data_IF_856242866891
#
_entry.id   IF_856242866891
#
_cell.length_a   1.000
_cell.length_b   1.000
_cell.length_c   1.000
_cell.angle_alpha   90.00
_cell.angle_beta   90.00
_cell.angle_gamma   90.00
#
_symmetry.space_group_name_H-M   'P 1'
#
loop_
_entity.id
_entity.type
_entity.pdbx_description
1 polymer ?
#
# COMPACT_ATOMS: atom_id res chain seq x y z
N UNK A 1 -11.72 4.30 -28.86
CA UNK A 1 -10.69 5.82 -28.30
C UNK A 1 -10.10 5.56 -27.43
N UNK A 2 -8.76 5.39 -27.46
CA UNK A 2 -8.06 5.73 -25.63
C UNK A 2 -8.04 6.91 -25.12
N UNK A 3 -8.72 6.55 -24.17
CA UNK A 3 -8.37 7.81 -22.97
C UNK A 3 -6.82 8.37 -22.87
N UNK A 4 -6.70 9.59 -23.88
CA UNK A 4 -5.48 10.18 -23.78
C UNK A 4 -5.11 10.67 -22.22
N UNK A 5 -3.88 10.72 -21.87
CA UNK A 5 -2.87 10.71 -20.52
C UNK A 5 -3.43 11.69 -19.62
N UNK A 6 -4.40 11.75 -18.70
CA UNK A 6 -4.51 13.31 -17.69
C UNK A 6 -3.57 13.17 -17.07
N UNK A 7 -1.95 13.12 -17.45
CA UNK A 7 -0.72 13.31 -17.04
C UNK A 7 -0.54 15.03 -17.67
N UNK A 8 -0.88 15.79 -18.29
CA UNK A 8 -0.71 16.50 -19.42
C UNK A 8 -1.07 18.00 -18.16
N UNK A 9 -1.93 17.83 -17.10
CA UNK A 9 -2.29 19.20 -16.49
C UNK A 9 -2.05 18.84 -15.28
N UNK A 10 -1.02 18.19 -14.28
CA UNK A 10 -0.25 18.51 -13.10
C UNK A 10 0.62 19.63 -13.23
N UNK A 11 0.29 20.51 -12.58
CA UNK A 11 1.58 21.48 -11.92
C UNK A 11 2.90 20.53 -11.71
N UNK A 12 4.02 21.61 -12.32
CA UNK A 12 5.33 20.72 -12.50
C UNK A 12 6.22 20.23 -11.42
N UNK A 13 6.07 21.17 -9.69
CA UNK A 13 6.18 20.42 -8.90
C UNK A 13 5.54 19.28 -8.50
N UNK A 14 4.02 18.90 -8.53
CA UNK A 14 3.36 17.70 -8.66
C UNK A 14 3.99 16.28 -9.15
N UNK A 15 4.13 16.59 -10.41
CA UNK A 15 4.83 15.86 -11.41
C UNK A 15 6.02 15.51 -10.59
N UNK A 16 7.46 16.49 -9.94
CA UNK A 16 8.64 15.67 -9.94
C UNK A 16 8.45 15.16 -8.35
N UNK A 17 6.97 15.68 -7.53
CA UNK A 17 7.22 14.69 -6.31
C UNK A 17 6.65 12.85 -6.39
N UNK A 18 5.77 12.74 -7.70
CA UNK A 18 5.06 11.61 -7.79
C UNK A 18 6.49 10.62 -8.94
N UNK A 19 7.33 11.61 -9.68
CA UNK A 19 8.23 11.19 -10.27
C UNK A 19 9.30 10.42 -9.16
N UNK A 20 9.40 11.19 -7.97
CA UNK A 20 10.35 10.55 -6.93
C UNK A 20 9.52 9.61 -6.34
N UNK A 21 8.37 9.63 -5.85
CA UNK A 21 7.60 8.96 -5.13
C UNK A 21 7.68 7.41 -6.01
N UNK A 22 7.63 7.43 -7.28
CA UNK A 22 7.55 6.07 -8.30
C UNK A 22 9.61 5.64 -8.27
N UNK A 23 10.28 6.27 -8.48
CA UNK A 23 11.45 6.21 -7.88
C UNK A 23 11.74 5.28 -6.92
N UNK A 24 11.32 5.71 -5.59
CA UNK A 24 11.48 5.43 -3.74
C UNK A 24 10.71 4.04 -3.93
N UNK A 25 10.03 3.75 -3.99
CA UNK A 25 9.26 2.54 -4.42
C UNK A 25 9.43 1.88 -5.20
N UNK A 26 10.03 1.61 -6.35
CA UNK A 26 10.22 0.70 -7.34
C UNK A 26 11.86 0.57 -6.90
N UNK A 27 12.52 1.16 -6.49
CA UNK A 27 14.19 0.61 -5.73
C UNK A 27 13.93 -0.30 -4.73
N UNK A 28 12.89 -0.01 -3.90
CA UNK A 28 12.79 -0.44 -3.18
C UNK A 28 11.99 -1.63 -2.79
N UNK A 29 11.51 -1.78 -3.97
CA UNK A 29 10.62 -3.81 -4.50
C UNK A 29 11.29 -4.07 -4.86
N UNK A 30 12.20 -3.41 -6.42
CA UNK A 30 13.42 -4.49 -6.40
C UNK A 30 14.36 -4.87 -5.88
N UNK A 31 14.96 -4.59 -4.41
CA UNK A 31 15.96 -4.61 -3.50
C UNK A 31 15.28 -5.78 -2.86
N UNK A 32 13.78 -6.48 -3.10
CA UNK A 32 13.17 -6.98 -2.20
C UNK A 32 13.08 -6.59 -0.94
N UNK A 33 12.68 -5.83 -0.68
CA UNK A 33 11.96 -4.99 0.50
C UNK A 33 10.68 -4.65 0.00
N UNK A 34 9.91 -4.47 1.26
CA UNK A 34 8.55 -4.73 1.57
C UNK A 34 8.43 -2.91 1.72
N UNK A 35 7.08 -2.36 0.72
CA UNK A 35 6.98 -1.06 1.10
C UNK A 35 5.38 -1.03 1.33
N UNK A 36 4.72 0.28 2.42
CA UNK A 36 3.54 0.50 2.34
C UNK A 36 3.59 1.59 2.13
N UNK A 37 2.68 1.71 1.26
CA UNK A 37 1.82 3.30 0.70
C UNK A 37 0.68 3.98 1.24
N UNK A 38 0.66 4.89 2.36
CA UNK A 38 -0.61 5.03 3.06
C UNK A 38 -1.12 6.77 2.75
N UNK A 39 -2.33 6.77 2.53
CA UNK A 39 -3.11 7.94 1.76
C UNK A 39 -4.49 7.60 2.33
N UNK A 40 -5.34 8.43 2.20
CA UNK A 40 -6.92 8.63 2.09
C UNK A 40 -7.70 7.95 1.13
N UNK A 41 -8.72 7.53 1.81
CA UNK A 41 -9.86 7.20 0.08
C UNK A 41 -9.66 7.76 -1.29
N UNK A 42 -9.48 8.98 -0.97
CA UNK A 42 -9.85 9.46 -2.79
C UNK A 42 -8.56 10.18 -3.30
N UNK A 43 -7.55 9.87 -2.20
CA UNK A 43 -6.48 10.63 -2.99
C UNK A 43 -5.86 9.83 -4.40
N UNK A 44 -6.55 8.59 -4.63
CA UNK A 44 -6.32 8.65 -5.85
C UNK A 44 -5.35 7.20 -6.26
N UNK A 45 -4.63 6.57 -5.31
CA UNK A 45 -3.68 5.44 -4.70
C UNK A 45 -4.36 4.39 -6.07
N UNK A 46 -4.96 3.76 -6.13
CA UNK A 46 -5.08 2.93 -6.76
C UNK A 46 -5.29 3.59 -7.99
N UNK A 47 -5.81 4.03 -8.64
CA UNK A 47 -5.25 4.42 -9.92
C UNK A 47 -4.42 4.90 -10.41
N UNK A 48 -3.43 5.19 -9.84
CA UNK A 48 -2.15 6.35 -9.59
C UNK A 48 -1.47 4.46 -9.68
N UNK A 49 -1.58 3.51 -8.81
CA UNK A 49 -0.70 1.90 -8.91
C UNK A 49 -0.84 1.80 -10.48
N UNK A 50 -2.23 1.64 -10.91
CA UNK A 50 -2.33 0.65 -11.87
C UNK A 50 -1.78 0.99 -12.94
N UNK A 51 -1.97 2.57 -13.11
CA UNK A 51 -2.07 3.13 -14.09
C UNK A 51 -0.12 3.69 -14.50
N UNK A 52 0.40 3.16 -13.43
CA UNK A 52 1.63 3.94 -13.37
C UNK A 52 2.97 3.59 -13.34
N UNK A 53 2.46 2.85 -11.43
CA UNK A 53 3.40 1.69 -10.85
C UNK A 53 3.65 0.71 -11.68
N UNK A 54 2.42 0.30 -12.10
CA UNK A 54 2.27 -1.08 -12.42
C UNK A 54 2.88 -1.14 -14.21
N UNK A 55 2.50 -0.51 -15.17
CA UNK A 55 3.44 -0.93 -16.32
C UNK A 55 4.67 -0.04 -16.06
N UNK A 56 4.94 0.74 -15.06
CA UNK A 56 6.43 1.30 -14.65
C UNK A 56 7.61 -0.04 -14.46
N UNK A 57 7.00 -0.78 -13.57
CA UNK A 57 7.66 -2.28 -12.86
C UNK A 57 7.77 -3.07 -14.04
N UNK A 58 7.20 -3.44 -15.09
CA UNK A 58 6.26 -4.32 -15.81
C UNK A 58 7.61 -4.00 -16.95
N UNK A 59 7.61 -2.59 -17.22
CA UNK A 59 8.27 -2.60 -18.81
C UNK A 59 10.14 -2.65 -17.61
N UNK A 60 10.07 -3.01 -17.00
CA UNK A 60 11.47 -3.31 -16.46
C UNK A 60 11.55 -4.73 -16.39
N UNK A 61 10.35 -5.46 -16.61
CA UNK A 61 10.59 -6.99 -16.93
C UNK A 61 10.36 -7.61 -15.47
N UNK A 62 9.88 -6.83 -14.73
CA UNK A 62 9.08 -7.52 -13.14
C UNK A 62 7.46 -7.78 -13.18
N UNK A 63 7.59 -9.11 -13.16
CA UNK A 63 6.09 -9.73 -13.54
C UNK A 63 5.56 -9.17 -11.83
N UNK A 64 4.14 -8.61 -12.42
CA UNK A 64 3.92 -8.09 -11.25
C UNK A 64 2.04 -8.55 -11.09
N UNK A 65 1.68 -8.79 -9.98
CA UNK A 65 0.18 -9.43 -9.47
C UNK A 65 -0.14 -8.22 -8.44
N UNK A 66 -1.59 -8.07 -8.87
CA UNK A 66 -2.02 -7.11 -7.84
C UNK A 66 -3.46 -7.89 -7.17
N UNK A 67 -3.51 -8.00 -6.01
CA UNK A 67 -4.57 -8.63 -5.05
C UNK A 67 -5.31 -6.96 -4.66
N UNK A 68 -6.41 -7.38 -4.65
CA UNK A 68 -7.55 -6.03 -4.21
C UNK A 68 -7.64 -5.98 -2.66
N UNK A 69 -7.70 -6.93 -2.15
CA UNK A 69 -7.71 -7.18 -0.44
C UNK A 69 -7.15 -8.55 0.06
N UNK A 70 -6.95 -8.16 1.41
CA UNK A 70 -6.43 -9.58 1.88
C UNK A 70 -6.96 -10.71 1.99
N UNK A 71 -8.25 -10.94 0.99
CA UNK A 71 -8.68 -12.21 1.33
C UNK A 71 -7.75 -13.05 0.03
N UNK A 72 -7.34 -12.21 -1.19
CA UNK A 72 -6.71 -12.83 -2.59
C UNK A 72 -5.65 -13.66 -1.88
N UNK A 73 -5.04 -14.88 -2.50
CA UNK A 73 -4.06 -15.01 -2.96
C UNK A 73 -3.21 -15.24 -3.74
N UNK A 74 -2.04 -14.63 -3.93
CA UNK A 74 -1.02 -14.65 -4.88
C UNK A 74 -1.40 -16.22 -5.64
N UNK A 75 -1.15 -16.32 -7.12
CA UNK A 75 -1.85 -17.58 -8.02
C UNK A 75 -0.76 -18.05 -8.73
N UNK A 76 0.56 -17.12 -8.04
CA UNK A 76 1.87 -17.87 -9.06
C UNK A 76 3.51 -17.50 -8.09
N UNK A 77 4.28 -16.91 -9.10
CA UNK A 77 5.35 -16.59 -8.51
C UNK A 77 5.93 -15.17 -9.14
N UNK A 78 4.63 -14.24 -8.80
CA UNK A 78 5.53 -13.25 -9.51
C UNK A 78 6.42 -12.56 -8.85
N UNK A 79 7.76 -11.34 -9.50
CA UNK A 79 8.40 -10.93 -8.85
C UNK A 79 8.38 -9.74 -7.58
N UNK A 80 7.12 -9.05 -8.12
CA UNK A 80 6.23 -7.98 -7.23
C UNK A 80 4.80 -8.52 -6.65
N UNK A 81 4.38 -8.14 -5.71
CA UNK A 81 3.13 -8.37 -5.43
C UNK A 81 2.53 -6.73 -4.94
N UNK A 82 1.41 -6.61 -5.40
CA UNK A 82 0.82 -5.67 -4.59
C UNK A 82 -0.75 -5.58 -4.02
N UNK A 83 -0.24 -5.54 -2.74
CA UNK A 83 -1.72 -5.15 -2.19
C UNK A 83 -2.43 -4.38 -1.98
N UNK A 84 -3.96 -4.36 -1.70
CA UNK A 84 -4.18 -3.34 -2.45
C UNK A 84 -5.42 -3.21 -0.80
N UNK A 85 -6.26 -2.04 -0.29
CA UNK A 85 -6.71 -2.33 0.96
C UNK A 85 -6.11 -3.16 2.52
N UNK A 86 -5.18 -2.97 2.96
CA UNK A 86 -4.43 -4.23 3.72
C UNK A 86 -4.98 -3.28 5.21
N UNK A 87 -5.32 -4.09 5.63
CA UNK A 87 -5.83 -3.77 7.00
C UNK A 87 -4.57 -4.22 8.56
N UNK A 88 -4.06 -2.63 9.34
CA UNK A 88 -3.37 -3.15 10.00
C UNK A 88 -3.73 -2.75 11.50
N UNK A 89 -3.24 -3.93 12.50
CA UNK A 89 -3.69 -3.30 13.83
C UNK A 89 -2.37 -2.67 14.51
N UNK A 90 -1.46 -2.70 13.96
CA UNK A 90 -0.44 -1.33 14.77
C UNK A 90 -1.25 0.02 15.20
N UNK A 91 -2.46 0.22 14.56
CA UNK A 91 -3.14 1.59 14.95
C UNK A 91 -4.00 1.62 15.46
N UNK A 92 -4.35 0.21 16.41
CA UNK A 92 -5.67 -0.16 16.54
C UNK A 92 -6.43 0.64 17.84
N UNK A 93 -5.77 0.42 18.96
CA UNK A 93 -5.66 1.48 19.94
C UNK A 93 -5.62 2.78 19.74
N UNK A 94 -4.76 3.37 18.33
CA UNK A 94 -5.21 4.62 18.09
C UNK A 94 -6.45 5.18 17.59
N UNK A 95 -6.80 4.36 17.18
CA UNK A 95 -8.19 4.60 16.00
C UNK A 95 -9.56 4.26 16.96
N UNK A 96 -9.11 3.41 18.17
CA UNK A 96 -10.57 3.21 19.23
C UNK A 96 -10.68 4.21 20.45
N UNK A 97 -9.17 4.82 21.04
CA UNK A 97 -9.78 5.77 21.32
C UNK A 97 -10.29 7.18 21.00
N UNK A 98 -10.80 7.45 19.10
CA UNK A 98 -10.87 8.19 18.68
C UNK A 98 -12.42 7.74 17.95
N UNK A 99 -13.54 7.18 18.53
CA UNK A 99 -14.24 6.71 18.00
C UNK A 99 -15.51 6.06 18.86
N UNK A 100 -16.81 6.54 19.45
CA UNK A 100 -17.43 6.11 20.01
C UNK A 100 -18.02 4.88 19.40
N UNK A 101 -17.76 4.18 18.67
CA UNK A 101 -18.06 2.83 18.37
C UNK A 101 -17.05 1.98 18.08
N UNK A 102 -17.30 0.67 18.96
CA UNK A 102 -16.47 -0.92 18.33
C UNK A 102 -16.52 -0.56 17.13
N UNK A 103 -14.94 -0.34 16.31
CA UNK A 103 -14.58 -0.80 14.76
C UNK A 103 -14.30 -1.83 15.11
N UNK A 104 -13.08 -2.66 16.04
CA UNK A 104 -12.98 -3.64 16.11
C UNK A 104 -13.72 -4.77 16.46
N UNK A 105 -14.64 -5.42 16.01
CA UNK A 105 -15.48 -6.69 16.57
C UNK A 105 -14.68 -7.79 16.55
N UNK A 106 -14.85 -8.77 17.51
CA UNK A 106 -14.24 -10.54 17.56
C UNK A 106 -14.36 -10.88 16.14
N UNK A 107 -15.09 -10.97 15.56
CA UNK A 107 -15.54 -11.66 13.93
C UNK A 107 -14.45 -10.81 13.62
N UNK A 108 -14.38 -9.52 12.89
CA UNK A 108 -14.06 -8.88 12.31
C UNK A 108 -12.64 -8.77 12.47
N UNK A 109 -11.83 -8.70 14.00
CA UNK A 109 -10.32 -9.65 14.04
C UNK A 109 -10.05 -10.87 13.98
N UNK A 110 -10.71 -11.49 13.52
CA UNK A 110 -10.68 -13.03 13.22
C UNK A 110 -10.22 -13.00 11.90
N UNK A 111 -11.35 -11.92 11.02
CA UNK A 111 -11.18 -11.67 9.47
C UNK A 111 -9.72 -11.23 9.01
N UNK A 112 -9.29 -10.49 9.86
CA UNK A 112 -7.93 -9.80 9.87
C UNK A 112 -7.10 -10.27 10.31
N UNK A 113 -7.28 -11.39 10.63
CA UNK A 113 -5.58 -12.49 11.74
C UNK A 113 -6.03 -13.58 10.34
N UNK A 114 -6.71 -13.75 9.36
CA UNK A 114 -6.61 -14.60 8.37
C UNK A 114 -6.29 -13.55 7.65
N UNK A 115 -6.35 -12.25 6.98
CA UNK A 115 -5.90 -11.78 6.04
C UNK A 115 -3.87 -11.61 6.49
N UNK A 116 -3.94 -11.22 7.81
CA UNK A 116 -2.48 -11.19 7.91
C UNK A 116 -1.95 -12.95 7.48
N UNK A 117 -2.08 -13.93 7.81
CA UNK A 117 -1.46 -15.11 7.64
C UNK A 117 -1.56 -15.23 5.88
N UNK A 118 -2.22 -14.65 5.03
CA UNK A 118 -1.92 -14.45 3.69
C UNK A 118 -0.81 -13.48 3.28
N UNK A 119 -0.52 -12.25 4.02
CA UNK A 119 0.05 -11.38 3.90
C UNK A 119 1.49 -11.65 4.46
N UNK A 120 1.72 -12.07 5.07
CA UNK A 120 2.80 -13.31 5.73
C UNK A 120 3.46 -14.02 4.15
N UNK A 121 2.21 -14.42 3.70
CA UNK A 121 2.94 -15.59 2.35
C UNK A 121 3.12 -14.90 1.12
N UNK A 122 3.32 -14.05 1.44
CA UNK A 122 3.55 -13.03 0.06
C UNK A 122 4.92 -12.89 0.17
N UNK A 123 5.96 -12.53 -1.30
CA UNK A 123 7.31 -12.28 -1.16
C UNK A 123 7.71 -10.82 -0.71
N UNK A 124 9.18 -10.68 -0.11
CA UNK A 124 9.63 -9.77 0.91
C UNK A 124 9.34 -8.54 -0.37
N UNK A 125 9.48 -8.65 -1.54
CA UNK A 125 8.88 -7.37 -2.97
C UNK A 125 7.56 -7.11 -2.80
N UNK A 126 6.99 -6.77 -1.67
CA UNK A 126 5.72 -6.31 -1.80
C UNK A 126 5.41 -4.85 -1.25
N UNK A 127 4.43 -4.40 -2.38
CA UNK A 127 3.96 -2.81 -1.89
C UNK A 127 2.38 -3.25 -1.00
N UNK A 128 1.83 -2.89 -0.18
CA UNK A 128 1.03 -2.88 0.77
C UNK A 128 0.23 -1.41 1.07
N UNK A 129 -1.05 -1.52 0.29
CA UNK A 129 -1.94 -0.37 0.28
C UNK A 129 -2.77 -0.09 1.87
N UNK A 130 -1.89 0.92 2.41
CA UNK A 130 -3.06 1.34 3.53
C UNK A 130 -3.90 2.37 3.40
N UNK A 131 -5.03 2.28 3.96
CA UNK A 131 -5.73 3.42 3.50
C UNK A 131 -5.98 4.50 5.13
N UNK A 132 -6.08 5.65 5.18
CA UNK A 132 -6.41 6.63 6.42
C UNK A 132 -7.03 7.64 6.40
N UNK A 133 -8.07 8.37 6.41
CA UNK A 133 -8.37 9.50 6.34
C UNK A 133 -7.83 10.64 6.84
N UNK A 134 -7.60 10.66 7.84
CA UNK A 134 -7.58 11.57 9.02
C UNK A 134 -5.86 12.16 9.33
N UNK A 135 -5.34 13.24 8.62
CA UNK A 135 -3.71 13.17 8.66
C UNK A 135 -3.05 13.00 9.38
N UNK A 136 -3.35 12.69 11.03
CA UNK A 136 -2.52 12.58 12.10
C UNK A 136 -2.48 10.73 12.17
N UNK A 137 -3.61 9.90 11.50
CA UNK A 137 -2.93 8.33 11.48
C UNK A 137 -2.40 8.18 10.35
N UNK A 138 -2.60 9.12 9.13
CA UNK A 138 -1.04 8.74 8.37
C UNK A 138 0.17 8.95 9.11
N UNK A 139 0.51 10.38 9.51
CA UNK A 139 1.38 10.24 10.35
C UNK A 139 1.90 9.43 10.79
N UNK A 140 0.93 8.97 12.25
CA UNK A 140 1.62 7.76 13.11
C UNK A 140 2.33 6.61 12.45
N UNK A 141 1.86 6.34 10.86
CA UNK A 141 2.07 5.22 10.55
C UNK A 141 3.50 5.84 9.75
N UNK A 142 3.79 6.83 9.09
CA UNK A 142 4.80 7.27 8.33
C UNK A 142 5.70 7.49 9.95
N UNK A 143 5.54 7.70 10.52
CA UNK A 143 6.68 7.90 11.82
C UNK A 143 6.90 6.60 12.95
N UNK A 144 5.99 5.77 13.10
CA UNK A 144 5.78 4.71 14.07
C UNK A 144 6.06 3.57 12.81
N UNK A 145 5.58 3.03 12.20
CA UNK A 145 5.29 1.69 11.29
C UNK A 145 6.82 1.64 10.59
N UNK A 146 7.51 0.37 11.26
CA UNK A 146 8.34 -0.45 10.41
C UNK A 146 9.06 -1.30 10.35
N UNK A 147 7.88 -2.28 11.11
CA UNK A 147 7.97 -3.77 10.64
C UNK A 147 5.90 -3.81 10.63
N UNK A 148 6.11 -4.87 9.85
CA UNK A 148 4.93 -5.34 9.25
C UNK A 148 4.21 -6.40 10.74
N UNK A 149 2.61 -6.36 10.99
CA UNK A 149 1.89 -7.18 11.98
C UNK A 149 2.09 -8.44 11.63
N UNK A 150 1.79 -8.65 10.38
CA UNK A 150 1.84 -10.41 9.75
C UNK A 150 3.09 -11.15 9.48
N UNK A 151 4.26 -10.42 9.77
CA UNK A 151 5.32 -11.32 9.87
C UNK A 151 6.82 -10.71 10.33
N UNK A 152 7.50 -11.12 10.39
CA UNK A 152 8.46 -10.39 11.11
C UNK A 152 9.58 -9.80 9.95
N UNK A 153 8.82 -8.80 9.07
CA UNK A 153 10.06 -8.11 8.17
C UNK A 153 9.87 -7.11 8.40
N UNK A 154 10.93 -5.90 8.04
CA UNK A 154 10.94 -4.50 8.03
C UNK A 154 10.05 -3.82 6.54
N UNK A 155 9.10 -2.61 6.80
CA UNK A 155 8.68 -2.23 6.00
C UNK A 155 9.16 -0.76 5.96
N UNK A 156 9.16 0.07 4.62
CA UNK A 156 9.38 1.44 4.25
C UNK A 156 8.12 2.16 4.21
N UNK A 157 7.61 3.09 4.83
CA UNK A 157 5.84 3.78 4.71
C UNK A 157 6.25 4.91 3.79
N UNK A 158 5.50 5.48 2.75
CA UNK A 158 5.38 6.01 1.71
C UNK A 158 4.33 7.06 1.92
N UNK A 159 4.29 8.37 1.97
CA UNK A 159 2.91 8.92 1.95
C UNK A 159 2.18 9.25 0.34
N UNK A 160 1.31 8.85 0.16
CA UNK A 160 0.40 9.34 -1.08
C UNK A 160 0.03 10.57 -1.21
N UNK A 161 0.07 11.83 -1.52
CA UNK A 161 -0.39 12.92 -1.72
C UNK A 161 -0.25 13.51 -3.18
N UNK A 162 -1.35 13.97 -3.85
CA UNK A 162 -1.94 14.11 -4.96
C UNK A 162 -1.27 16.05 -4.99
#
# INVERSE_FOLDING_TARGET
>A
MPATLRWARLPRSMKKTMDNLLSKITENLLRQKSVVLVGSTDSGKTYWIQNTLIPHLESLNNKVEYLKDGSELSKGSPGVVICDEVETLFDKDYLQGSSPEDYYTPEYLEKVRQWHENYARLPKSTLFVITRNKPDQIKNLLENFRKSDWDDREVVVFKFEK
#
